data_IF_888703956290
#
_entry.id   IF_888703956290
#
_cell.length_a   1.000
_cell.length_b   1.000
_cell.length_c   1.000
_cell.angle_alpha   90.00
_cell.angle_beta   90.00
_cell.angle_gamma   90.00
#
_symmetry.space_group_name_H-M   'P 1'
#
loop_
_entity.id
_entity.type
_entity.pdbx_description
1 polymer ?
#
# COMPACT_ATOMS: atom_id res chain seq x y z
N UNK A 1 4.98 -4.66 -14.93
CA UNK A 1 3.77 -4.09 -14.03
C UNK A 1 3.80 -5.89 -12.91
N UNK A 2 2.65 -6.79 -13.54
CA UNK A 2 2.18 -7.48 -12.67
C UNK A 2 3.66 -8.55 -11.76
N UNK A 3 4.34 -8.85 -12.62
CA UNK A 3 5.51 -9.87 -11.57
C UNK A 3 6.03 -9.06 -10.92
N UNK A 4 6.50 -7.09 -10.67
CA UNK A 4 7.16 -6.40 -9.94
C UNK A 4 5.49 -6.30 -8.52
N UNK A 5 4.75 -6.26 -8.99
CA UNK A 5 3.31 -6.25 -8.19
C UNK A 5 3.62 -7.43 -7.20
N UNK A 6 3.55 -8.68 -7.53
CA UNK A 6 3.74 -9.48 -6.87
C UNK A 6 4.53 -9.91 -5.78
N UNK A 7 5.57 -9.58 -6.24
CA UNK A 7 7.36 -9.47 -5.05
C UNK A 7 6.65 -7.99 -4.08
N UNK A 8 6.55 -7.25 -4.53
CA UNK A 8 6.11 -6.10 -3.85
C UNK A 8 5.14 -6.66 -2.71
N UNK A 9 3.79 -7.28 -3.13
CA UNK A 9 2.81 -8.02 -2.28
C UNK A 9 3.47 -8.61 -1.49
N UNK A 10 3.97 -9.64 -1.92
CA UNK A 10 4.89 -10.96 -1.32
C UNK A 10 5.71 -10.38 0.28
N UNK A 11 6.28 -9.24 -0.04
CA UNK A 11 7.30 -8.37 0.90
C UNK A 11 6.54 -8.30 1.83
N UNK A 12 5.33 -7.01 1.29
CA UNK A 12 4.62 -6.90 2.83
C UNK A 12 3.95 -8.35 3.43
N UNK A 13 3.41 -9.39 2.90
CA UNK A 13 3.29 -10.42 3.66
C UNK A 13 4.97 -11.21 4.21
N UNK A 14 5.54 -10.91 3.98
CA UNK A 14 6.50 -11.48 4.45
C UNK A 14 7.52 -10.54 6.06
N UNK A 15 6.90 -9.06 5.36
CA UNK A 15 7.33 -8.66 6.56
C UNK A 15 5.96 -8.78 7.63
N UNK A 16 4.61 -8.86 7.39
CA UNK A 16 3.55 -9.60 8.69
C UNK A 16 4.02 -10.76 8.80
N UNK A 17 4.38 -11.39 8.70
CA UNK A 17 5.05 -12.70 9.44
C UNK A 17 6.59 -12.81 9.95
N UNK A 18 7.01 -12.00 10.06
CA UNK A 18 8.22 -11.51 10.77
C UNK A 18 7.82 -10.39 12.08
N UNK A 19 6.43 -10.23 11.93
CA UNK A 19 6.53 -9.45 13.11
C UNK A 19 4.78 -9.81 13.96
N UNK A 20 5.01 -11.14 14.24
CA UNK A 20 3.46 -12.00 14.67
C UNK A 20 2.61 -11.23 15.87
N UNK A 21 3.27 -10.48 16.93
CA UNK A 21 2.38 -10.20 17.83
C UNK A 21 2.29 -8.60 17.49
N UNK A 22 2.28 -7.92 15.83
CA UNK A 22 1.36 -6.73 15.31
C UNK A 22 2.09 -5.69 15.49
N UNK A 23 1.58 -4.66 15.83
CA UNK A 23 1.90 -3.21 15.56
C UNK A 23 1.90 -2.47 14.70
N UNK A 24 2.77 -1.37 14.49
CA UNK A 24 3.00 -0.70 13.21
C UNK A 24 3.95 -0.55 12.29
N UNK A 25 4.02 -1.15 10.76
CA UNK A 25 5.43 -1.30 10.16
C UNK A 25 5.32 0.13 9.52
N UNK A 26 6.41 0.72 9.47
CA UNK A 26 6.92 1.91 8.38
C UNK A 26 7.54 1.58 7.33
N UNK A 27 7.26 2.02 6.66
CA UNK A 27 8.17 1.11 4.83
C UNK A 27 8.31 2.70 4.18
N UNK A 28 9.50 2.70 4.19
CA UNK A 28 10.05 3.69 3.42
C UNK A 28 10.48 3.26 1.57
N UNK A 29 9.93 3.90 0.50
CA UNK A 29 10.40 3.59 -0.34
C UNK A 29 10.71 4.29 -1.79
N UNK A 30 10.41 4.29 -2.72
CA UNK A 30 10.24 5.06 -4.03
C UNK A 30 8.93 5.19 -4.66
N UNK A 31 8.72 6.26 -4.92
CA UNK A 31 7.30 6.28 -5.72
C UNK A 31 6.17 5.10 -6.65
N UNK A 32 7.63 4.94 -7.32
CA UNK A 32 7.27 3.92 -8.17
C UNK A 32 7.00 2.48 -7.87
N UNK A 33 7.52 2.00 -6.55
CA UNK A 33 7.43 0.64 -5.94
C UNK A 33 6.56 1.19 -5.15
N UNK A 34 5.88 1.89 -4.32
CA UNK A 34 4.51 2.26 -3.53
C UNK A 34 3.72 2.65 -4.30
N UNK A 35 3.36 3.44 -6.02
CA UNK A 35 2.70 3.17 -6.90
C UNK A 35 1.84 1.74 -7.78
N UNK A 36 3.14 0.82 -7.98
CA UNK A 36 3.06 -0.75 -8.19
C UNK A 36 2.02 -1.60 -7.26
N UNK A 37 2.63 -1.36 -5.64
CA UNK A 37 1.89 -1.82 -4.45
C UNK A 37 0.34 -1.45 -4.28
N UNK A 38 0.27 0.01 -4.63
CA UNK A 38 -1.02 0.29 -4.75
C UNK A 38 -2.18 -0.25 -5.84
N UNK A 39 -1.59 0.07 -7.06
CA UNK A 39 -1.80 -0.63 -7.89
C UNK A 39 -2.18 -2.33 -8.70
N UNK A 40 -1.99 -2.66 -7.08
CA UNK A 40 -2.09 -4.22 -6.84
C UNK A 40 -3.41 -4.57 -5.92
N UNK A 41 -3.46 -3.30 -5.56
CA UNK A 41 -4.49 -3.24 -4.29
C UNK A 41 -5.80 -3.10 -4.54
N UNK A 42 -5.63 -1.43 -5.94
CA UNK A 42 -6.53 -1.00 -5.85
C UNK A 42 -6.23 -0.82 -7.68
N UNK A 43 -7.15 -1.43 -8.61
CA UNK A 43 -6.92 -1.45 -9.75
C UNK A 43 -6.72 -0.24 -10.46
N UNK A 44 -7.76 0.83 -10.07
CA UNK A 44 -8.03 2.28 -10.66
C UNK A 44 -6.30 3.10 -10.81
N UNK A 45 -5.48 2.54 -10.18
CA UNK A 45 -4.09 2.95 -9.95
C UNK A 45 -3.76 3.26 -11.30
N UNK A 46 -3.63 4.13 -11.44
CA UNK A 46 -2.60 4.25 -13.09
C UNK A 46 -1.56 5.30 -13.08
N UNK A 47 -0.75 5.59 -14.24
CA UNK A 47 0.18 6.45 -14.28
C UNK A 47 0.15 8.00 -14.17
N UNK A 48 -1.63 8.52 -14.25
CA UNK A 48 -1.55 10.03 -13.97
C UNK A 48 -1.91 9.81 -12.26
N UNK A 49 -2.22 8.95 -11.06
CA UNK A 49 -1.63 8.63 -10.27
C UNK A 49 -0.41 9.02 -9.54
N UNK A 50 0.41 8.20 -10.27
CA UNK A 50 1.61 8.03 -9.96
C UNK A 50 2.43 9.41 -10.04
N UNK A 51 2.26 10.15 -11.05
CA UNK A 51 3.06 11.62 -11.83
C UNK A 51 2.21 12.46 -10.69
N UNK A 52 1.27 12.51 -9.58
CA UNK A 52 0.46 13.14 -9.01
C UNK A 52 0.96 13.04 -7.71
N UNK A 53 2.23 11.87 -7.17
CA UNK A 53 2.18 11.51 -6.01
C UNK A 53 3.37 12.76 -5.87
N UNK A 54 3.06 13.50 -4.22
CA UNK A 54 3.87 14.27 -3.43
C UNK A 54 4.68 13.81 -3.26
N UNK A 55 6.34 14.45 -2.88
CA UNK A 55 7.04 13.93 -1.93
C UNK A 55 7.25 14.86 -0.31
N UNK A 56 6.93 14.62 0.05
CA UNK A 56 6.81 13.01 0.86
C UNK A 56 5.31 12.77 0.33
N UNK A 57 4.64 11.25 0.16
CA UNK A 57 3.83 10.74 0.06
C UNK A 57 3.48 9.63 1.43
N UNK A 58 2.41 9.81 2.16
CA UNK A 58 2.15 8.66 3.56
C UNK A 58 1.06 7.57 2.50
N UNK A 59 0.98 6.52 2.70
CA UNK A 59 -0.20 6.00 2.34
C UNK A 59 -0.09 4.86 3.98
N UNK A 60 -1.70 4.87 3.92
CA UNK A 60 -1.98 3.10 5.12
C UNK A 60 -2.73 2.55 4.59
N UNK A 61 -2.09 1.39 4.96
CA UNK A 61 -2.41 0.20 5.14
C UNK A 61 -2.84 -0.70 6.25
N UNK A 62 -3.81 -1.72 6.33
CA UNK A 62 -4.33 -2.51 7.00
C UNK A 62 -5.14 -3.93 6.14
N UNK A 63 -4.49 -4.95 7.16
CA UNK A 63 -4.70 -6.34 6.81
C UNK A 63 -5.63 -7.07 7.64
N UNK A 64 -6.75 -7.56 7.03
CA UNK A 64 -7.77 -7.86 7.45
C UNK A 64 -8.19 -9.34 8.06
N UNK A 65 -7.00 -9.91 7.62
CA UNK A 65 -6.74 -11.41 8.11
C UNK A 65 -6.48 -12.05 5.92
N UNK A 66 -7.03 -11.82 5.55
CA UNK A 66 -7.06 -12.27 3.96
C UNK A 66 -6.81 -11.70 3.44
N UNK A 67 -6.46 -10.09 3.46
CA UNK A 67 -6.27 -8.97 2.35
C UNK A 67 -5.45 -7.68 2.95
N UNK A 68 -4.47 -7.23 2.03
CA UNK A 68 -4.22 -5.58 2.28
C UNK A 68 -5.36 -4.95 2.09
N UNK A 69 -5.54 -4.00 2.44
CA UNK A 69 -6.57 -2.80 2.00
C UNK A 69 -6.01 -1.18 2.33
N UNK A 70 -6.06 -0.63 1.29
CA UNK A 70 -5.40 0.82 1.63
C UNK A 70 -7.06 1.53 2.32
N UNK A 71 -6.69 2.40 3.12
CA UNK A 71 -7.47 2.91 4.47
C UNK A 71 -7.23 4.35 4.24
N UNK A 72 -6.27 4.91 3.71
CA UNK A 72 -5.75 6.27 3.37
C UNK A 72 -4.56 7.06 2.91
N UNK A 73 -4.42 7.66 2.68
CA UNK A 73 -3.29 8.82 1.84
C UNK A 73 -3.61 9.48 0.74
N UNK A 74 -2.62 10.22 0.04
CA UNK A 74 -3.19 11.14 -1.16
C UNK A 74 -3.58 10.31 -2.32
N UNK A 75 -5.02 11.10 -2.87
CA UNK A 75 -5.48 10.91 -3.35
C UNK A 75 -6.45 9.37 -3.38
N UNK A 76 -6.38 9.20 -2.05
CA UNK A 76 -7.48 7.97 -1.50
C UNK A 76 -8.55 8.62 -0.79
N UNK A 77 -9.83 8.85 -0.72
CA UNK A 77 -10.76 9.39 -0.06
C UNK A 77 -10.93 8.43 1.44
N UNK A 78 -10.86 9.06 2.82
CA UNK A 78 -10.92 8.60 3.70
C UNK A 78 -12.26 7.36 4.06
N UNK A 79 -11.64 6.25 4.38
CA UNK A 79 -13.39 5.61 4.59
C UNK A 79 -13.49 5.68 6.00
N UNK A 80 -14.76 6.51 5.64
CA UNK A 80 -15.38 6.67 7.25
C UNK A 80 -15.31 5.79 7.90
N UNK A 81 -15.18 5.84 9.05
CA UNK A 81 -15.96 4.62 10.12
C UNK A 81 -14.53 3.46 10.32
N UNK A 82 -13.62 3.73 10.66
CA UNK A 82 -12.48 2.83 11.76
C UNK A 82 -12.53 3.55 12.79
N UNK A 83 -13.41 3.49 14.07
CA UNK A 83 -13.20 3.60 15.33
C UNK A 83 -12.53 2.76 16.20
#
# INVERSE_FOLDING_TARGET
GRAAQRRAVGMLDLLRSRHPDGGRLVLGSHGNLISLILQALEPAIGYAFHMAMPTPAVYRLTHDGLRWRVTGGHGFEPVQGAR
#
